data_IF_033621106571
#
_entry.id   IF_033621106571
#
_cell.length_a   1.000
_cell.length_b   1.000
_cell.length_c   1.000
_cell.angle_alpha   90.00
_cell.angle_beta   90.00
_cell.angle_gamma   90.00
#
_symmetry.space_group_name_H-M   'P 1'
#
loop_
_entity.id
_entity.type
_entity.pdbx_description
1 polymer ?
#
# COMPACT_ATOMS: atom_id res chain seq x y z
N UNK A 1 31.85 29.95 -12.21
CA UNK A 1 32.18 29.01 -11.09
C UNK A 1 31.56 28.73 -10.57
N UNK A 2 30.03 28.50 -11.06
CA UNK A 2 28.95 27.88 -10.15
C UNK A 2 29.05 26.69 -9.61
N UNK A 3 29.32 26.70 -8.24
CA UNK A 3 29.31 25.62 -7.56
C UNK A 3 28.14 24.37 -7.40
N UNK A 4 28.13 23.37 -8.40
CA UNK A 4 27.50 22.44 -8.14
C UNK A 4 26.90 21.91 -6.93
N UNK A 5 26.18 22.18 -6.07
CA UNK A 5 26.12 21.71 -4.94
C UNK A 5 25.73 20.05 -5.21
N UNK A 6 26.82 19.22 -4.33
CA UNK A 6 26.51 17.49 -4.52
C UNK A 6 25.05 17.47 -3.79
N UNK A 7 24.48 16.71 -4.56
CA UNK A 7 22.90 15.73 -4.28
C UNK A 7 22.71 15.79 -2.88
N UNK A 8 21.67 16.15 -2.09
CA UNK A 8 21.32 15.45 -0.10
C UNK A 8 20.78 14.07 -0.80
N UNK A 9 22.25 13.94 0.05
CA UNK A 9 21.72 11.89 0.50
C UNK A 9 20.07 11.63 1.12
N UNK A 10 19.47 11.34 0.47
CA UNK A 10 18.11 11.02 0.95
C UNK A 10 18.49 10.15 2.45
N UNK A 11 17.72 10.44 3.28
CA UNK A 11 17.80 9.23 4.39
C UNK A 11 17.20 8.31 4.22
N UNK A 12 18.14 6.99 4.47
CA UNK A 12 17.82 5.68 3.81
C UNK A 12 16.62 5.06 5.09
N UNK A 13 16.11 5.33 6.17
CA UNK A 13 14.89 5.42 7.00
C UNK A 13 14.20 6.69 7.38
N UNK A 14 12.97 6.28 7.79
CA UNK A 14 12.03 6.99 8.57
C UNK A 14 12.33 7.23 9.85
N UNK A 15 12.22 8.08 10.62
CA UNK A 15 12.10 8.80 12.06
C UNK A 15 11.01 8.07 12.45
N UNK A 16 11.23 7.26 13.49
CA UNK A 16 10.51 6.83 14.66
C UNK A 16 9.77 7.79 15.46
N UNK A 17 8.36 7.90 15.63
CA UNK A 17 7.25 8.20 16.61
C UNK A 17 6.23 7.37 17.82
N UNK A 18 6.07 7.91 18.54
CA UNK A 18 5.70 7.52 19.56
C UNK A 18 4.02 6.95 18.94
N UNK A 19 3.62 7.06 17.78
CA UNK A 19 2.39 6.58 17.13
C UNK A 19 2.84 5.44 15.93
N UNK A 20 4.25 5.10 15.70
CA UNK A 20 4.86 4.34 14.65
C UNK A 20 5.48 2.91 15.65
N UNK A 21 6.19 3.38 16.88
CA UNK A 21 6.53 2.59 17.57
C UNK A 21 5.29 1.64 18.13
N UNK A 22 5.63 0.18 17.48
CA UNK A 22 4.61 -0.95 18.59
C UNK A 22 5.01 -1.05 19.68
N UNK A 23 3.97 -0.77 20.87
CA UNK A 23 4.01 -1.59 22.28
C UNK A 23 4.27 -3.30 22.56
N UNK A 24 4.12 -4.08 21.22
CA UNK A 24 4.20 -5.31 21.39
C UNK A 24 5.25 -5.79 19.92
N UNK A 25 6.19 -6.50 20.54
CA UNK A 25 7.28 -7.54 19.50
C UNK A 25 7.64 -6.05 18.79
N UNK A 26 8.49 -5.45 19.50
CA UNK A 26 9.21 -3.58 18.49
C UNK A 26 10.37 -4.15 17.83
N UNK A 27 10.40 -5.31 18.19
CA UNK A 27 11.80 -6.25 17.20
C UNK A 27 11.14 -6.24 16.24
N UNK A 28 9.98 -6.28 15.74
CA UNK A 28 9.39 -6.91 14.50
C UNK A 28 9.54 -5.28 13.44
N UNK A 29 9.64 -4.08 14.43
CA UNK A 29 9.35 -3.28 13.59
C UNK A 29 10.46 -2.73 13.14
N UNK A 30 10.30 -1.93 11.60
CA UNK A 30 11.62 -1.77 10.61
C UNK A 30 10.47 -0.34 10.28
N UNK A 31 11.73 0.54 10.01
CA UNK A 31 11.82 2.06 9.16
C UNK A 31 12.51 2.39 8.06
N UNK A 32 13.35 0.98 7.93
CA UNK A 32 13.51 0.74 6.49
C UNK A 32 12.95 1.67 5.13
N UNK A 33 13.57 2.59 4.60
CA UNK A 33 12.64 2.77 3.39
C UNK A 33 12.33 2.64 2.07
N UNK A 34 13.49 1.39 1.49
CA UNK A 34 13.75 0.38 0.82
C UNK A 34 12.52 -0.49 0.95
N UNK A 35 12.54 -1.23 2.83
CA UNK A 35 11.61 -2.22 2.88
C UNK A 35 10.24 -1.83 3.16
N UNK A 36 9.77 -0.16 3.48
CA UNK A 36 8.69 -0.01 3.66
C UNK A 36 8.26 0.28 2.05
N UNK A 37 8.98 0.91 0.94
CA UNK A 37 8.71 1.55 -0.53
C UNK A 37 8.41 -0.11 -1.01
N UNK A 38 8.88 -1.55 -1.14
CA UNK A 38 9.14 -2.43 -1.88
C UNK A 38 7.65 -3.42 -1.08
N UNK A 39 7.00 -3.33 0.24
CA UNK A 39 5.95 -3.51 0.64
C UNK A 39 4.60 -3.01 -0.07
N UNK A 40 4.71 -1.79 0.07
CA UNK A 40 3.69 -0.87 -0.80
C UNK A 40 4.01 -0.97 -2.40
N UNK A 41 4.39 -1.13 -3.21
CA UNK A 41 4.88 -1.84 -3.95
C UNK A 41 4.30 -2.54 -4.64
N UNK A 42 5.01 -4.04 -3.60
CA UNK A 42 3.80 -5.41 -3.70
C UNK A 42 2.17 -5.19 -3.92
N UNK A 43 2.05 -4.34 -3.14
CA UNK A 43 0.44 -4.34 -2.87
C UNK A 43 -0.51 -3.59 -3.46
N UNK A 44 -1.81 -4.02 -4.10
CA UNK A 44 -2.49 -3.38 -4.84
C UNK A 44 -3.80 -2.93 -4.36
N UNK A 45 -3.80 -3.15 -2.73
CA UNK A 45 -5.35 -2.60 -2.18
C UNK A 45 -4.30 -2.46 -0.68
N UNK A 46 -4.86 -1.09 -0.56
CA UNK A 46 -4.50 0.00 0.92
C UNK A 46 -6.37 -0.42 1.30
N UNK A 47 -5.88 -0.37 2.96
CA UNK A 47 -7.21 0.10 3.95
C UNK A 47 -6.54 1.54 4.47
N UNK A 48 -7.54 2.47 3.97
CA UNK A 48 -7.87 4.11 4.46
C UNK A 48 -8.41 4.24 5.41
N UNK A 49 -8.22 4.32 6.87
CA UNK A 49 -8.62 4.63 7.55
C UNK A 49 -8.90 6.10 8.66
N UNK A 50 -10.15 6.56 8.57
CA UNK A 50 -10.23 7.80 9.15
C UNK A 50 -11.42 8.20 9.81
N UNK A 51 -11.58 8.95 10.54
CA UNK A 51 -12.95 9.40 11.26
C UNK A 51 -14.17 10.05 10.09
N UNK A 52 -15.26 9.34 10.66
CA UNK A 52 -16.63 10.31 10.07
C UNK A 52 -17.87 10.24 11.02
N UNK A 53 -18.07 11.45 11.28
CA UNK A 53 -19.06 11.47 12.61
C UNK A 53 -18.90 11.23 13.88
N UNK A 54 -17.86 11.11 14.08
CA UNK A 54 -17.23 10.52 15.44
C UNK A 54 -16.64 9.09 15.27
N UNK A 55 -16.77 8.30 14.17
CA UNK A 55 -16.73 6.94 13.96
C UNK A 55 -15.89 6.56 13.16
N UNK A 56 -15.03 5.52 13.29
CA UNK A 56 -14.08 5.05 12.96
C UNK A 56 -14.77 4.49 11.08
N UNK A 57 -14.15 5.05 9.81
CA UNK A 57 -14.24 4.29 8.78
C UNK A 57 -13.02 3.48 7.89
N UNK A 58 -13.23 2.50 7.77
CA UNK A 58 -11.94 1.64 6.92
C UNK A 58 -12.45 1.61 5.25
N UNK A 59 -11.87 1.93 4.65
CA UNK A 59 -12.13 2.17 2.84
C UNK A 59 -10.86 0.94 2.68
N UNK A 60 -11.16 0.08 1.97
CA UNK A 60 -10.32 -0.79 0.99
C UNK A 60 -10.18 0.14 0.06
N UNK A 61 -9.35 0.40 -0.58
CA UNK A 61 -9.33 0.60 -2.33
C UNK A 61 -7.89 1.11 -3.16
N UNK A 62 -8.01 0.90 -4.26
CA UNK A 62 -6.63 0.83 -4.69
C UNK A 62 -5.83 2.41 -4.66
N UNK A 63 -4.36 2.45 -4.71
CA UNK A 63 -3.43 3.35 -4.32
C UNK A 63 -2.37 3.34 -5.40
N UNK A 64 -1.55 4.40 -5.74
CA UNK A 64 -0.31 4.47 -6.24
C UNK A 64 0.76 5.06 -5.56
N UNK A 65 1.79 4.90 -5.88
CA UNK A 65 3.14 5.41 -5.04
C UNK A 65 3.87 6.35 -6.13
N UNK A 66 4.70 7.68 -5.67
CA UNK A 66 5.31 8.17 -6.79
C UNK A 66 6.22 8.84 -5.45
N UNK A 67 7.74 8.49 -5.44
CA UNK A 67 8.49 8.30 -3.80
C UNK A 67 8.06 8.26 -3.15
N UNK A 68 8.22 9.58 -2.36
CA UNK A 68 7.89 9.58 -0.80
C UNK A 68 6.15 9.82 -0.68
N UNK A 69 5.36 9.73 -1.50
CA UNK A 69 3.56 10.12 -1.84
C UNK A 69 3.28 8.85 -2.06
N UNK A 70 2.19 9.04 -1.20
CA UNK A 70 0.93 8.04 -1.59
C UNK A 70 -0.34 8.85 -2.39
N UNK A 71 -1.39 8.08 -3.56
CA UNK A 71 -2.01 8.88 -3.89
C UNK A 71 -3.23 7.97 -4.24
N UNK A 72 -4.56 8.33 -3.48
CA UNK A 72 -5.60 7.38 -3.80
C UNK A 72 -6.33 8.33 -4.50
N UNK A 73 -7.63 7.50 -5.42
CA UNK A 73 -8.86 8.16 -6.22
C UNK A 73 -9.97 8.08 -5.74
N UNK A 74 -11.25 8.46 -6.37
CA UNK A 74 -12.50 8.18 -6.43
C UNK A 74 -13.31 9.64 -7.14
N UNK A 75 -14.79 9.22 -6.64
CA UNK A 75 -15.76 10.11 -7.08
C UNK A 75 -15.11 11.31 -6.13
N UNK A 76 -15.89 12.42 -7.17
CA UNK A 76 -15.54 13.73 -6.34
C UNK A 76 -16.81 13.95 -5.38
N UNK A 77 -17.43 13.09 -5.49
CA UNK A 77 -18.82 13.08 -4.91
C UNK A 77 -18.67 11.95 -4.00
N UNK A 78 -17.20 11.37 -3.56
CA UNK A 78 -17.17 10.26 -2.75
C UNK A 78 -16.59 11.00 -1.51
N UNK A 79 -16.92 10.91 -0.26
CA UNK A 79 -17.28 11.20 1.26
C UNK A 79 -15.40 11.00 1.77
N UNK A 80 -14.53 10.37 1.67
CA UNK A 80 -12.91 10.92 1.81
C UNK A 80 -12.89 12.12 1.38
N UNK A 81 -12.73 11.98 -0.15
CA UNK A 81 -12.60 13.03 -0.86
C UNK A 81 -13.15 14.32 -0.63
N UNK A 82 -14.26 14.39 -0.68
CA UNK A 82 -15.22 15.92 -0.25
C UNK A 82 -14.85 16.38 1.02
N UNK A 83 -14.08 15.25 2.10
CA UNK A 83 -14.03 16.24 3.45
C UNK A 83 -12.63 16.00 3.42
N UNK A 84 -11.54 16.13 2.71
CA UNK A 84 -10.34 16.55 2.60
C UNK A 84 -10.70 17.64 1.79
N UNK A 85 -11.23 17.75 1.11
CA UNK A 85 -11.32 19.30 0.29
C UNK A 85 -11.58 20.12 1.09
N UNK A 86 -12.54 20.19 2.26
CA UNK A 86 -13.44 20.66 3.16
C UNK A 86 -12.35 20.79 4.39
N UNK A 87 -11.75 20.31 5.31
CA UNK A 87 -10.74 20.40 5.87
C UNK A 87 -9.94 20.91 6.00
N UNK A 88 -9.75 21.99 6.79
CA UNK A 88 -8.08 23.13 7.13
C UNK A 88 -7.31 22.56 7.88
N UNK A 89 -5.72 21.86 8.29
CA UNK A 89 -5.41 21.78 6.80
C UNK A 89 -5.56 20.54 6.03
N UNK A 90 -6.28 19.63 6.44
CA UNK A 90 -7.04 18.27 5.39
C UNK A 90 -7.26 17.28 6.24
N UNK A 91 -7.43 16.19 5.81
CA UNK A 91 -8.20 15.03 6.53
C UNK A 91 -6.92 14.28 7.30
N UNK A 92 -7.45 13.72 8.97
CA UNK A 92 -6.38 13.14 9.28
C UNK A 92 -6.58 12.04 8.54
N UNK A 93 -5.55 10.68 8.59
CA UNK A 93 -5.74 9.69 7.69
C UNK A 93 -4.66 8.37 8.17
N UNK A 94 -5.01 7.17 8.34
CA UNK A 94 -4.13 6.09 8.40
C UNK A 94 -4.44 5.09 7.24
N UNK A 95 -3.35 4.48 6.76
CA UNK A 95 -3.10 3.87 5.21
C UNK A 95 -2.40 2.59 5.76
N UNK A 96 -3.21 1.62 5.81
CA UNK A 96 -2.58 0.29 5.93
C UNK A 96 -2.35 -0.48 4.79
N UNK A 97 -1.41 -1.58 4.17
CA UNK A 97 -0.99 -2.70 3.99
C UNK A 97 -0.56 -3.64 4.36
N UNK A 98 -0.83 -4.89 3.64
CA UNK A 98 -0.97 -6.02 4.65
C UNK A 98 -0.63 -6.98 3.43
N UNK A 99 0.77 -7.96 3.74
CA UNK A 99 1.09 -9.35 3.12
C UNK A 99 0.89 -10.00 4.06
N UNK A 100 0.29 -11.37 3.35
CA UNK A 100 0.58 -12.59 4.23
C UNK A 100 0.99 -13.63 3.74
N UNK A 101 2.26 -13.83 4.07
CA UNK A 101 3.48 -14.70 3.45
C UNK A 101 3.43 -16.36 3.97
N UNK A 102 2.95 -16.38 5.24
CA UNK A 102 2.28 -18.22 5.40
C UNK A 102 1.36 -18.16 6.66
N UNK A 103 0.98 -18.96 6.75
CA UNK A 103 0.70 -19.55 7.67
C UNK A 103 1.42 -20.69 8.79
N UNK A 104 1.21 -19.62 10.29
CA UNK A 104 1.98 -21.05 11.49
C UNK A 104 1.49 -21.74 12.08
N UNK A 105 1.61 -23.52 11.90
CA UNK A 105 0.82 -24.41 12.41
C UNK A 105 1.19 -25.04 13.67
N UNK A 106 1.18 -24.37 14.74
CA UNK A 106 1.82 -25.18 16.19
C UNK A 106 1.11 -26.22 16.55
N UNK A 107 1.72 -26.50 17.62
CA UNK A 107 1.00 -27.92 18.46
C UNK A 107 0.65 -27.18 19.29
N UNK A 108 0.57 -26.32 19.91
CA UNK A 108 -0.42 -25.36 21.16
C UNK A 108 -1.10 -24.09 20.04
N UNK A 109 -2.29 -24.23 20.66
CA UNK A 109 -3.11 -23.17 19.61
C UNK A 109 -2.97 -21.63 20.21
N UNK A 110 -2.03 -21.78 20.86
CA UNK A 110 -1.49 -20.45 21.81
C UNK A 110 -0.17 -19.53 20.27
N UNK A 111 0.22 -20.82 19.81
CA UNK A 111 1.74 -20.69 19.18
C UNK A 111 0.96 -20.62 17.33
N UNK A 112 0.06 -20.74 17.31
CA UNK A 112 -0.74 -20.43 16.15
C UNK A 112 0.17 -19.18 15.28
N UNK A 113 0.26 -19.06 14.18
CA UNK A 113 0.58 -17.84 13.31
C UNK A 113 0.25 -17.01 11.99
N UNK A 114 1.18 -16.05 11.46
CA UNK A 114 1.12 -15.92 10.14
C UNK A 114 2.71 -15.30 9.80
N UNK A 115 3.61 -15.41 8.89
CA UNK A 115 4.54 -14.75 8.54
C UNK A 115 3.91 -13.64 7.83
N UNK A 116 4.31 -12.32 7.67
CA UNK A 116 3.73 -11.12 7.45
C UNK A 116 4.51 -10.08 7.04
N UNK A 117 4.14 -9.08 6.22
CA UNK A 117 4.68 -7.82 5.88
C UNK A 117 3.90 -6.95 5.73
N UNK A 118 3.60 -5.75 6.64
CA UNK A 118 2.89 -5.02 6.67
C UNK A 118 3.26 -3.46 7.19
N UNK A 119 2.50 -2.12 6.31
CA UNK A 119 3.39 -1.18 6.52
C UNK A 119 2.02 0.08 6.97
N UNK A 120 2.17 0.82 7.81
CA UNK A 120 0.81 1.75 8.44
C UNK A 120 1.60 3.00 8.53
N UNK A 121 0.84 3.63 7.10
CA UNK A 121 0.98 5.30 7.33
C UNK A 121 0.22 6.05 7.66
N UNK A 122 0.68 7.12 8.85
CA UNK A 122 0.14 7.84 9.62
C UNK A 122 -0.18 9.35 9.13
N UNK A 123 -0.71 10.03 8.98
CA UNK A 123 -0.67 11.75 8.65
C UNK A 123 -1.92 12.27 7.87
N UNK A 124 -1.90 13.07 7.72
CA UNK A 124 -2.74 14.18 6.81
C UNK A 124 -3.19 13.83 5.24
N UNK A 125 -3.98 14.05 4.82
CA UNK A 125 -4.50 13.52 3.63
C UNK A 125 -4.81 14.77 2.83
N UNK A 126 -4.01 15.24 1.67
CA UNK A 126 -4.77 16.70 0.91
C UNK A 126 -5.45 15.96 -0.30
N UNK A 127 -6.30 17.57 -0.89
CA UNK A 127 -6.32 16.82 -1.76
C UNK A 127 -5.67 17.55 -2.98
N UNK A 128 -5.41 16.49 -4.22
CA UNK A 128 -4.57 17.25 -5.56
C UNK A 128 -5.49 17.77 -6.27
N UNK A 129 -5.32 18.99 -5.93
CA UNK A 129 -5.49 20.39 -7.18
C UNK A 129 -5.10 20.91 -8.56
N UNK A 130 -3.69 21.30 -8.47
CA UNK A 130 -2.97 21.25 -9.47
C UNK A 130 -2.83 19.79 -10.46
N UNK A 131 -3.19 20.48 -11.65
CA UNK A 131 -3.75 19.79 -13.02
C UNK A 131 -2.21 18.44 -13.56
N UNK A 132 -1.13 19.52 -12.93
CA UNK A 132 0.30 18.02 -13.53
C UNK A 132 0.12 17.51 -12.30
N UNK A 133 0.38 17.65 -11.23
CA UNK A 133 0.14 16.47 -10.07
C UNK A 133 -1.07 15.31 -10.25
N UNK A 134 -2.16 15.83 -10.42
CA UNK A 134 -3.66 14.95 -10.63
C UNK A 134 -3.11 14.39 -11.96
N UNK A 135 -2.78 14.47 -12.92
CA UNK A 135 -1.80 13.53 -13.84
C UNK A 135 -1.16 12.65 -13.93
N UNK A 136 -0.03 13.06 -13.08
CA UNK A 136 0.94 12.26 -12.40
C UNK A 136 0.14 11.11 -12.15
N UNK A 137 -0.51 11.64 -10.70
CA UNK A 137 -1.06 10.57 -9.76
C UNK A 137 -1.64 9.51 -10.28
N UNK A 138 -2.79 9.86 -11.30
CA UNK A 138 -3.50 8.91 -12.16
C UNK A 138 -3.08 7.94 -12.70
N UNK A 139 -1.80 8.49 -13.27
CA UNK A 139 -0.87 7.61 -14.62
C UNK A 139 0.02 6.51 -13.85
N UNK A 140 0.15 6.97 -12.73
CA UNK A 140 0.83 5.84 -10.87
C UNK A 140 -0.05 4.97 -10.48
N UNK A 141 -1.55 5.42 -10.39
CA UNK A 141 -1.98 4.78 -9.88
C UNK A 141 -2.94 3.27 -11.40
N UNK A 142 -2.47 4.07 -12.32
CA UNK A 142 -2.57 2.48 -13.60
C UNK A 142 -1.20 1.96 -13.59
N UNK A 143 -0.29 2.28 -13.76
CA UNK A 143 0.68 1.75 -13.71
C UNK A 143 1.11 0.73 -12.08
N UNK A 144 0.76 1.13 -10.81
CA UNK A 144 0.44 0.38 -9.91
C UNK A 144 -0.30 -0.95 -9.85
N UNK A 145 -0.83 -0.88 -10.53
CA UNK A 145 -1.96 -2.37 -11.73
C UNK A 145 -1.09 -2.73 -12.37
N UNK A 146 -0.36 -2.68 -13.27
CA UNK A 146 0.62 -3.26 -14.44
C UNK A 146 1.53 -2.40 -14.57
N UNK A 147 2.80 -2.16 -14.10
CA UNK A 147 3.72 -1.32 -14.57
C UNK A 147 3.46 -1.25 -16.73
N UNK A 148 3.60 0.45 -16.84
CA UNK A 148 3.67 0.63 -18.33
C UNK A 148 2.42 0.80 -19.06
N UNK A 149 1.02 0.15 -18.11
CA UNK A 149 -0.20 0.38 -18.65
C UNK A 149 -1.04 1.49 -18.89
N UNK A 150 -0.01 2.51 -18.37
CA UNK A 150 -0.63 4.09 -18.38
C UNK A 150 -0.59 4.13 -20.08
N UNK A 151 0.36 4.28 -20.16
CA UNK A 151 1.24 4.46 -21.49
C UNK A 151 0.09 3.68 -22.81
N UNK A 152 0.12 2.22 -22.63
CA UNK A 152 -0.93 1.25 -23.35
C UNK A 152 -2.35 1.67 -22.78
N UNK A 153 -2.80 2.97 -22.81
CA UNK A 153 -4.76 2.62 -22.47
C UNK A 153 -4.79 4.34 -23.11
N UNK A 154 -5.66 4.95 -23.90
CA UNK A 154 -5.93 6.38 -24.24
C UNK A 154 -5.50 7.28 -23.37
N UNK A 155 -5.32 8.52 -23.01
CA UNK A 155 -5.12 9.16 -21.93
C UNK A 155 -6.76 9.54 -21.36
N UNK A 156 -7.16 10.06 -20.08
CA UNK A 156 -8.33 10.27 -19.75
C UNK A 156 -9.01 11.76 -20.60
N UNK A 157 -9.85 12.01 -20.68
CA UNK A 157 -10.13 12.83 -21.10
C UNK A 157 -11.16 13.97 -19.92
N UNK A 158 -11.31 15.12 -20.60
CA UNK A 158 -12.23 16.34 -19.72
C UNK A 158 -12.87 15.83 -18.54
N UNK A 159 -14.18 15.12 -19.09
CA UNK A 159 -15.26 14.46 -18.36
C UNK A 159 -14.69 13.89 -17.12
N UNK A 160 -13.82 12.77 -17.42
CA UNK A 160 -13.35 11.90 -16.90
C UNK A 160 -12.27 12.31 -15.72
N UNK A 161 -11.79 13.13 -16.46
CA UNK A 161 -10.68 14.26 -15.01
C UNK A 161 -11.59 15.08 -14.26
N UNK A 162 -12.38 15.61 -14.93
CA UNK A 162 -13.65 16.37 -13.65
C UNK A 162 -14.61 15.47 -12.83
N UNK A 163 -14.78 14.27 -13.15
CA UNK A 163 -16.09 13.22 -12.48
C UNK A 163 -14.43 12.46 -11.34
N UNK A 164 -13.53 12.95 -11.23
CA UNK A 164 -12.32 12.29 -10.54
C UNK A 164 -11.63 13.05 -9.44
N UNK A 165 -11.64 12.99 -8.05
CA UNK A 165 -10.64 13.48 -7.03
C UNK A 165 -9.38 12.25 -6.63
N UNK A 166 -8.31 13.49 -6.28
CA UNK A 166 -7.51 12.33 -5.97
C UNK A 166 -7.15 13.32 -4.61
N UNK A 167 -6.39 12.41 -3.86
CA UNK A 167 -5.99 12.82 -2.51
C UNK A 167 -4.40 12.67 -2.69
N UNK A 168 -3.64 12.97 -1.79
CA UNK A 168 -2.02 12.48 -1.75
C UNK A 168 -1.95 12.65 -0.06
N UNK A 169 -1.29 11.30 0.39
CA UNK A 169 -0.62 11.21 1.89
C UNK A 169 1.13 11.27 1.77
N UNK A 170 1.96 11.93 2.07
CA UNK A 170 2.70 12.48 2.39
C UNK A 170 3.19 11.22 3.16
N UNK A 171 4.46 10.58 3.02
CA UNK A 171 5.07 9.56 3.59
C UNK A 171 6.40 9.77 4.99
N UNK A 172 5.79 10.46 5.97
CA UNK A 172 6.43 11.29 7.02
C UNK A 172 6.20 10.20 7.87
N UNK A 173 5.25 9.75 8.87
CA UNK A 173 4.94 8.93 9.78
C UNK A 173 5.00 7.36 9.32
N UNK A 174 5.80 6.70 9.03
CA UNK A 174 5.45 5.03 8.69
C UNK A 174 6.21 4.77 9.68
N UNK A 175 5.76 3.02 9.95
CA UNK A 175 6.15 2.09 10.51
C UNK A 175 5.98 0.26 9.42
N UNK A 176 6.99 0.20 9.28
CA UNK A 176 7.20 -1.67 8.40
C UNK A 176 6.33 -2.34 9.86
N UNK A 177 6.03 -3.59 9.46
CA UNK A 177 5.71 -4.88 10.95
C UNK A 177 6.26 -5.95 9.73
N UNK A 178 7.00 -6.53 10.72
CA UNK A 178 7.02 -8.34 9.74
C UNK A 178 7.76 -9.00 10.62
N UNK A 179 6.86 -10.30 9.94
CA UNK A 179 7.37 -11.33 11.10
C UNK A 179 7.86 -12.48 9.78
N UNK A 180 8.57 -13.09 10.61
CA UNK A 180 9.33 -14.65 9.26
C UNK A 180 9.39 -15.47 10.71
N UNK A 181 10.29 -16.59 9.76
CA UNK A 181 10.51 -17.86 10.99
C UNK A 181 9.18 -19.29 10.90
N UNK A 182 9.65 -19.88 11.88
CA UNK A 182 8.77 -20.79 12.02
C UNK A 182 7.63 -20.95 13.17
N UNK A 183 7.33 -22.67 13.43
CA UNK A 183 6.67 -22.85 14.82
C UNK A 183 7.42 -21.99 15.88
N UNK A 184 7.04 -21.98 16.78
CA UNK A 184 7.79 -21.63 18.20
C UNK A 184 6.91 -22.43 19.34
N UNK A 185 6.78 -23.64 19.36
CA UNK A 185 5.69 -24.70 20.66
C UNK A 185 6.89 -24.91 21.53
N UNK A 186 6.73 -24.23 22.93
CA UNK A 186 7.17 -24.70 24.04
C UNK A 186 7.83 -25.76 24.19
N UNK A 187 8.78 -26.27 25.06
CA UNK A 187 9.69 -27.80 25.04
C UNK A 187 8.64 -28.82 25.47
N UNK A 188 8.01 -28.65 26.32
CA UNK A 188 6.86 -29.54 26.73
C UNK A 188 5.19 -30.21 25.93
N UNK A 189 5.30 -29.29 24.75
CA UNK A 189 4.33 -29.18 23.58
C UNK A 189 5.28 -30.10 22.57
N UNK A 190 6.20 -30.20 22.58
CA UNK A 190 6.98 -31.23 21.63
C UNK A 190 7.07 -32.63 20.91
N UNK A 191 6.15 -33.24 22.26
CA UNK A 191 6.21 -34.54 22.33
C UNK A 191 4.08 -34.73 22.09
N UNK A 192 3.79 -33.79 21.89
CA UNK A 192 2.48 -33.94 21.49
C UNK A 192 1.85 -34.24 20.02
N UNK A 193 0.77 -35.07 19.68
CA UNK A 193 0.75 -35.50 18.72
C UNK A 193 -0.25 -34.74 17.83
N UNK A 194 0.52 -33.63 17.55
CA UNK A 194 -0.13 -32.95 16.24
C UNK A 194 1.13 -32.32 15.41
N UNK A 195 0.72 -32.19 14.21
CA UNK A 195 1.31 -31.87 13.23
C UNK A 195 1.79 -30.27 13.29
N UNK A 196 2.95 -30.30 13.03
CA UNK A 196 3.57 -28.60 13.25
C UNK A 196 4.35 -28.05 12.31
N UNK A 197 4.08 -27.02 11.39
CA UNK A 197 4.89 -26.59 10.63
C UNK A 197 4.53 -24.71 10.18
N UNK A 198 5.01 -24.70 8.42
CA UNK A 198 4.89 -23.63 7.81
C UNK A 198 3.83 -23.88 6.58
N UNK A 199 3.37 -22.98 6.46
CA UNK A 199 2.03 -23.77 4.75
C UNK A 199 2.70 -21.93 4.24
N UNK A 200 3.70 -22.44 3.56
CA UNK A 200 3.81 -21.07 2.15
C UNK A 200 2.44 -20.13 1.60
N UNK A 201 2.56 -19.02 1.63
CA UNK A 201 1.75 -18.17 0.66
C UNK A 201 2.15 -17.55 -0.53
N UNK A 202 1.73 -17.95 -1.38
CA UNK A 202 2.27 -16.93 -2.91
C UNK A 202 1.47 -16.63 -3.76
N UNK A 203 1.46 -15.14 -4.13
CA UNK A 203 0.60 -14.90 -5.01
C UNK A 203 1.28 -15.44 -6.74
N UNK A 204 -0.06 -15.26 -7.10
CA UNK A 204 0.56 -15.80 -9.00
C UNK A 204 -0.42 -14.92 -9.76
N UNK A 205 0.07 -14.43 -11.28
CA UNK A 205 -1.33 -14.61 -11.70
C UNK A 205 -1.53 -15.84 -12.90
N UNK A 206 -2.91 -15.54 -13.33
CA UNK A 206 -3.32 -16.95 -14.23
C UNK A 206 -3.37 -16.27 -15.38
N UNK A 207 -3.58 -17.41 -16.76
CA UNK A 207 -3.74 -16.54 -17.47
C UNK A 207 -4.25 -15.16 -18.29
N UNK A 208 -4.54 -14.19 -18.58
CA UNK A 208 -5.11 -13.04 -19.03
C UNK A 208 -6.15 -13.34 -20.20
N UNK A 209 -7.66 -13.06 -19.77
CA UNK A 209 -8.87 -13.53 -19.99
C UNK A 209 -9.07 -11.99 -21.07
N UNK A 210 -9.15 -12.11 -22.08
CA UNK A 210 -9.97 -11.22 -23.09
C UNK A 210 -11.24 -11.09 -23.15
N UNK A 211 -11.76 -9.36 -23.26
CA UNK A 211 -12.60 -8.86 -23.04
C UNK A 211 -13.59 -9.76 -24.24
N UNK A 212 -14.75 -9.77 -23.82
CA UNK A 212 -16.05 -10.45 -25.10
C UNK A 212 -16.18 -9.16 -26.42
N UNK A 213 -15.67 -8.21 -26.17
CA UNK A 213 -15.84 -6.82 -26.99
C UNK A 213 -14.35 -6.55 -27.75
N UNK A 214 -13.40 -7.29 -27.04
CA UNK A 214 -11.93 -7.00 -27.94
C UNK A 214 -11.59 -7.69 -29.48
N UNK A 215 -10.94 -6.49 -30.16
CA UNK A 215 -10.91 -6.54 -31.61
C UNK A 215 -10.21 -7.80 -31.91
N UNK A 216 -10.68 -8.72 -32.82
CA UNK A 216 -10.47 -9.84 -33.25
C UNK A 216 -8.73 -10.00 -33.05
N UNK A 217 -7.75 -10.55 -33.06
CA UNK A 217 -6.59 -10.79 -33.69
C UNK A 217 -5.31 -9.50 -32.83
N UNK A 218 -6.33 -8.66 -32.09
CA UNK A 218 -5.87 -7.87 -30.93
C UNK A 218 -5.13 -8.62 -29.95
N UNK A 219 -3.04 -8.69 -30.02
CA UNK A 219 -2.29 -9.67 -28.95
C UNK A 219 -2.45 -9.05 -27.70
N UNK A 220 -2.06 -10.25 -26.71
CA UNK A 220 -1.90 -9.66 -25.33
C UNK A 220 -0.57 -9.05 -25.47
N UNK A 221 -0.79 -7.73 -24.66
CA UNK A 221 0.56 -6.99 -24.50
C UNK A 221 2.16 -7.75 -24.03
N UNK A 222 2.74 -7.31 -24.22
CA UNK A 222 4.31 -8.12 -23.82
C UNK A 222 4.54 -8.18 -22.41
N UNK A 223 4.01 -6.75 -21.55
CA UNK A 223 4.31 -6.60 -20.19
C UNK A 223 3.18 -7.41 -19.28
N UNK A 224 2.25 -8.74 -19.99
CA UNK A 224 1.85 -9.36 -19.64
C UNK A 224 1.64 -10.89 -19.73
N UNK A 225 2.97 -10.85 -20.66
CA UNK A 225 3.21 -12.30 -21.23
C UNK A 225 4.65 -12.66 -20.19
#
# INVERSE_FOLDING_TARGET
MQGTQPPMSQPTAYTPTDRTVPTRSAERASYDKELVHSILDEAYVCHLGFVRDGAPVVLPTLFGRVGDRLYVHGSTGSRPLRMTGQADPGLPVCLTVTHVDALILARSAFHHSMNYRSVVVHGVAHQVTDPEEKRIALDALVDHVVPGRSADSRPANKKELAATAVIRLDLNEVSAKLRTGGVNDEPEDLALPHWAGVVPLRKGYETPIDDPDLTPGTEIPAYLR
#
